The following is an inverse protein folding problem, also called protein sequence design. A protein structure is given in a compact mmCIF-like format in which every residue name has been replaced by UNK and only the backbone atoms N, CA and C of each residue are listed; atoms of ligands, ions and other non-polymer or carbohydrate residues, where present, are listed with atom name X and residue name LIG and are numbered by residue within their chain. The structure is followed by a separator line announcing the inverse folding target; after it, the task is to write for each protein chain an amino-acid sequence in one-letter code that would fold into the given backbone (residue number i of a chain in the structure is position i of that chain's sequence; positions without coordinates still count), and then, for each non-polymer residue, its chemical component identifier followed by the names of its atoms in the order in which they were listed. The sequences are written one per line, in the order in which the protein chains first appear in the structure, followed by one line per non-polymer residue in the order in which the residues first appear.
data_IF_871570381342
#
_entry.id   IF_871570381342
#
_cell.length_a   1.000
_cell.length_b   1.000
_cell.length_c   1.000
_cell.angle_alpha   90.00
_cell.angle_beta   90.00
_cell.angle_gamma   90.00
#
_symmetry.space_group_name_H-M   'P 1'
#
loop_
_entity.id
_entity.type
_entity.pdbx_description
1 polymer ?
#
# COMPACT_ATOMS: atom_id res chain seq x y z
N UNK A 1 -25.91 -7.71 -10.65
CA UNK A 1 -24.87 -7.07 -11.27
C UNK A 1 -24.02 -7.03 -10.53
N UNK A 2 -22.49 -6.75 -11.19
CA UNK A 2 -21.16 -6.29 -10.23
C UNK A 2 -21.67 -5.08 -9.53
N UNK A 3 -20.58 -5.06 -7.83
CA UNK A 3 -20.69 -4.39 -7.44
C UNK A 3 -20.18 -3.09 -7.90
N UNK A 4 -20.32 -1.89 -8.08
CA UNK A 4 -19.27 -0.95 -8.45
C UNK A 4 -18.51 0.17 -7.37
N UNK A 5 -17.85 -0.72 -6.73
CA UNK A 5 -17.22 0.25 -5.65
C UNK A 5 -15.41 0.37 -6.63
N UNK A 6 -14.92 1.24 -6.17
CA UNK A 6 -13.49 1.72 -6.20
C UNK A 6 -13.18 0.98 -5.91
N UNK A 7 -11.62 0.53 -6.39
CA UNK A 7 -10.56 -0.64 -6.08
C UNK A 7 -9.96 -0.21 -4.68
N UNK A 8 -10.05 1.46 -4.56
CA UNK A 8 -9.21 1.94 -3.12
C UNK A 8 -10.63 1.51 -1.44
N UNK A 9 -11.67 1.62 -2.13
CA UNK A 9 -12.79 1.73 -1.13
C UNK A 9 -12.81 0.05 -0.60
N UNK A 10 -12.46 -0.93 -1.82
CA UNK A 10 -12.70 -1.99 -1.73
C UNK A 10 -11.27 -2.54 -0.76
N UNK A 11 -10.31 -1.91 -0.82
CA UNK A 11 -9.24 -1.64 -0.05
C UNK A 11 -9.08 -1.89 1.40
N UNK A 12 -9.77 -0.36 1.47
CA UNK A 12 -9.72 -0.19 2.95
C UNK A 12 -10.58 -1.11 3.74
N UNK A 13 -12.26 -1.45 3.36
CA UNK A 13 -13.03 -2.02 3.80
C UNK A 13 -12.12 -3.63 4.15
N UNK A 14 -11.43 -4.13 3.01
CA UNK A 14 -10.82 -5.44 3.44
C UNK A 14 -9.77 -5.31 4.41
N UNK A 15 -8.67 -4.27 5.02
CA UNK A 15 -8.19 -4.29 5.67
C UNK A 15 -8.52 -4.25 7.15
N UNK A 16 -9.67 -3.80 7.38
CA UNK A 16 -10.83 -3.84 8.37
C UNK A 16 -11.32 -4.87 8.98
N UNK A 17 -11.79 -5.95 7.69
CA UNK A 17 -12.59 -7.20 7.93
C UNK A 17 -11.02 -7.97 7.99
N UNK A 18 -9.82 -8.15 7.62
CA UNK A 18 -9.16 -8.93 7.69
C UNK A 18 -8.23 -8.77 9.31
N UNK A 19 -8.74 -7.49 10.07
CA UNK A 19 -7.76 -6.90 11.12
C UNK A 19 -7.48 -8.18 12.22
N UNK A 20 -8.50 -8.60 12.62
CA UNK A 20 -8.83 -10.00 13.55
C UNK A 20 -7.95 -11.32 13.61
N UNK A 21 -8.52 -11.36 12.13
CA UNK A 21 -7.79 -12.76 11.43
C UNK A 21 -6.32 -12.64 11.15
N UNK A 22 -5.45 -11.73 11.17
CA UNK A 22 -4.50 -10.95 11.16
C UNK A 22 -4.00 -9.91 11.98
N UNK A 23 -2.92 -10.32 13.39
CA UNK A 23 -3.41 -9.33 14.03
C UNK A 23 -1.45 -8.52 14.05
N UNK A 24 -0.75 -9.02 13.46
CA UNK A 24 0.48 -8.61 13.08
C UNK A 24 -0.03 -7.81 12.01
N UNK A 25 -0.90 -7.67 11.26
CA UNK A 25 -0.79 -6.44 10.08
C UNK A 25 -0.83 -4.61 11.08
N UNK A 26 -0.08 -4.27 10.30
CA UNK A 26 -0.19 -2.76 10.62
C UNK A 26 -0.12 -1.83 9.73
N UNK A 27 -0.97 -0.97 9.60
CA UNK A 27 -1.04 0.87 8.70
C UNK A 27 -0.48 1.61 8.33
N UNK A 28 0.19 1.77 7.99
CA UNK A 28 1.23 2.95 7.66
C UNK A 28 0.65 4.05 6.81
N UNK A 29 0.02 5.54 6.96
CA UNK A 29 -0.33 6.52 5.75
C UNK A 29 0.83 7.18 6.00
N UNK A 30 0.82 8.04 4.56
CA UNK A 30 1.39 9.35 4.50
C UNK A 30 0.90 10.31 4.93
N UNK A 31 0.17 10.72 5.87
CA UNK A 31 -1.35 11.87 5.88
C UNK A 31 -2.33 11.97 4.72
N UNK A 32 -2.62 10.61 4.17
CA UNK A 32 -3.34 10.62 2.67
C UNK A 32 -4.55 9.35 3.12
N UNK A 33 -4.89 9.63 4.47
CA UNK A 33 -5.65 8.65 5.18
C UNK A 33 -7.36 8.32 4.58
N UNK A 34 -7.66 9.66 4.29
CA UNK A 34 -9.18 9.70 3.86
C UNK A 34 -9.16 9.64 2.45
N UNK A 35 -7.61 9.86 1.43
CA UNK A 35 -7.73 9.54 -0.12
C UNK A 35 -7.68 7.46 -0.46
N UNK A 36 -6.53 7.20 0.82
CA UNK A 36 -6.27 6.28 0.50
C UNK A 36 -7.11 5.14 1.17
N UNK A 37 -8.09 5.71 1.65
CA UNK A 37 -9.31 4.95 2.28
C UNK A 37 -8.94 4.40 3.43
N UNK A 38 -7.64 4.31 3.88
CA UNK A 38 -7.07 3.61 5.54
C UNK A 38 -7.65 4.21 6.71
N UNK A 39 -8.83 5.80 6.76
CA UNK A 39 -9.21 5.76 7.79
C UNK A 39 -10.34 5.20 8.54
N UNK A 40 -10.95 4.63 7.54
CA UNK A 40 -11.44 3.39 8.31
C UNK A 40 -10.51 2.15 9.21
N UNK A 41 -9.57 2.11 9.17
CA UNK A 41 -9.01 1.13 9.64
C UNK A 41 -7.98 1.79 10.80
N UNK A 42 -7.83 3.32 10.36
CA UNK A 42 -7.25 4.16 12.32
C UNK A 42 -8.59 3.86 12.76
N UNK A 43 -9.94 4.57 12.76
CA UNK A 43 -11.02 4.59 13.65
C UNK A 43 -11.21 3.04 14.50
N UNK A 44 -11.29 1.70 13.34
CA UNK A 44 -11.28 0.68 14.19
C UNK A 44 -9.91 -0.25 15.43
N UNK A 45 -8.95 0.00 14.49
CA UNK A 45 -7.53 -0.23 14.72
C UNK A 45 -6.54 0.69 15.45
N UNK A 46 -6.82 1.49 16.31
CA UNK A 46 -6.03 3.11 16.02
C UNK A 46 -4.62 2.52 16.66
N UNK A 47 -4.23 1.72 17.51
CA UNK A 47 -3.44 0.95 18.44
C UNK A 47 -2.10 0.33 17.26
N UNK A 48 -2.88 0.15 15.81
CA UNK A 48 -2.14 -0.58 14.67
C UNK A 48 -2.24 -0.08 13.14
N UNK A 49 -2.57 1.44 13.60
CA UNK A 49 -2.26 2.40 12.56
C UNK A 49 -1.36 3.28 13.26
N UNK A 50 -0.27 4.30 12.29
CA UNK A 50 0.41 5.54 12.16
C UNK A 50 0.33 5.97 11.15
N UNK A 51 -0.12 7.40 11.29
CA UNK A 51 -0.04 8.50 10.47
C UNK A 51 1.44 9.03 10.71
N UNK A 52 2.12 8.84 9.52
CA UNK A 52 3.95 9.58 9.12
C UNK A 52 3.84 10.59 8.93
N UNK A 53 2.66 11.35 8.73
CA UNK A 53 3.70 12.40 7.80
C UNK A 53 3.47 12.59 6.31
N UNK A 54 3.71 13.39 5.76
CA UNK A 54 4.21 13.85 4.56
C UNK A 54 5.51 13.34 4.51
N UNK A 55 5.90 12.17 4.72
CA UNK A 55 7.33 11.18 4.84
C UNK A 55 7.66 9.91 4.50
N UNK A 56 7.29 9.81 3.17
CA UNK A 56 6.82 8.40 2.69
C UNK A 56 8.25 8.01 2.66
N UNK A 57 9.55 8.57 2.06
CA UNK A 57 10.82 7.44 2.80
C UNK A 57 10.85 7.26 4.30
N UNK A 58 10.72 8.42 4.97
CA UNK A 58 10.49 7.87 6.63
C UNK A 58 9.75 6.71 6.86
N UNK A 59 8.56 6.66 6.14
CA UNK A 59 7.52 5.61 6.44
C UNK A 59 7.91 4.03 6.06
N UNK A 60 8.64 4.30 4.93
CA UNK A 60 9.10 3.02 4.11
C UNK A 60 10.24 2.28 5.06
N UNK A 61 11.35 3.05 5.75
CA UNK A 61 11.65 2.88 6.72
C UNK A 61 11.14 2.34 7.60
N UNK A 62 10.58 2.94 8.52
CA UNK A 62 9.60 2.41 9.44
C UNK A 62 8.67 1.12 9.46
N UNK A 63 7.98 0.76 8.29
CA UNK A 63 7.89 -0.23 8.03
C UNK A 63 8.40 -1.25 8.00
N UNK A 64 9.94 -1.02 6.84
CA UNK A 64 10.96 -2.11 7.35
C UNK A 64 11.14 -2.54 8.59
N UNK A 65 11.76 -1.73 9.21
CA UNK A 65 11.58 -1.95 10.83
C UNK A 65 10.49 -3.04 11.77
N UNK A 66 9.11 -2.34 11.15
CA UNK A 66 8.59 -2.95 11.79
C UNK A 66 8.22 -4.77 11.19
N UNK A 67 8.50 -4.95 10.03
CA UNK A 67 8.84 -6.16 9.31
C UNK A 67 9.69 -6.83 9.79
N UNK A 68 11.02 -6.93 9.92
CA UNK A 68 11.97 -7.19 10.99
C UNK A 68 11.26 -7.31 12.24
N UNK A 69 10.52 -7.15 13.35
CA UNK A 69 10.09 -7.27 14.35
C UNK A 69 8.68 -8.47 14.29
N UNK A 70 8.59 -8.88 12.73
CA UNK A 70 7.51 -9.88 12.75
C UNK A 70 5.85 -9.20 12.76
N UNK A 71 6.08 -7.87 11.99
CA UNK A 71 4.96 -7.43 11.71
C UNK A 71 4.58 -7.49 10.49
N UNK A 72 3.37 -7.34 10.09
CA UNK A 72 3.12 -7.08 8.59
C UNK A 72 2.31 -5.76 7.71
N UNK A 73 2.88 -4.94 7.74
CA UNK A 73 3.26 -3.16 7.27
C UNK A 73 2.85 -3.09 6.05
N UNK A 74 1.37 -2.85 6.22
CA UNK A 74 0.90 -1.97 4.81
C UNK A 74 1.31 -0.36 4.45
N UNK A 75 2.16 0.15 3.86
CA UNK A 75 2.41 1.72 4.08
C UNK A 75 1.32 2.11 2.70
N UNK A 76 0.98 3.38 2.62
CA UNK A 76 -0.17 4.07 2.07
C UNK A 76 0.05 5.27 1.41
N UNK A 77 0.65 5.70 0.76
CA UNK A 77 0.65 6.98 -0.05
C UNK A 77 0.18 7.05 -1.79
N UNK A 78 -0.01 7.83 -2.55
CA UNK A 78 -0.26 7.34 -3.67
C UNK A 78 0.80 7.05 -4.39
N UNK A 79 0.72 6.76 -5.73
CA UNK A 79 1.68 5.57 -6.82
C UNK A 79 2.59 6.75 -6.96
N UNK A 80 2.54 8.01 -7.44
CA UNK A 80 3.82 8.73 -7.25
C UNK A 80 4.54 9.19 -6.08
N UNK A 81 4.18 8.59 -5.18
CA UNK A 81 5.67 9.20 -4.17
C UNK A 81 5.90 7.85 -3.59
N UNK A 82 4.88 7.07 -3.21
CA UNK A 82 5.30 5.56 -3.24
C UNK A 82 6.93 5.15 -3.96
N UNK A 83 6.56 4.89 -5.44
CA UNK A 83 7.54 4.80 -6.72
C UNK A 83 8.24 5.63 -6.69
N UNK A 84 8.10 6.85 -6.46
CA UNK A 84 9.14 8.01 -6.95
C UNK A 84 9.77 8.06 -5.71
N UNK A 85 9.59 9.05 -4.52
CA UNK A 85 10.32 9.85 -3.47
C UNK A 85 10.87 8.55 -2.66
N UNK A 86 10.02 7.41 -1.99
CA UNK A 86 10.45 6.62 -1.39
C UNK A 86 10.92 5.12 -2.04
N UNK A 87 11.42 5.24 -3.70
CA UNK A 87 11.93 4.10 -4.56
C UNK A 87 13.12 3.65 -3.36
N UNK A 88 14.27 4.04 -3.60
CA UNK A 88 15.40 4.05 -2.64
C UNK A 88 15.27 3.09 -1.58
N UNK A 89 14.51 3.56 -0.81
CA UNK A 89 13.98 2.76 0.51
C UNK A 89 13.26 1.52 0.28
N UNK A 90 12.61 1.40 -0.51
CA UNK A 90 11.83 0.55 -1.15
C UNK A 90 12.76 -0.32 -1.48
N UNK A 91 13.85 -0.15 -2.49
CA UNK A 91 14.50 -1.64 -2.65
C UNK A 91 15.57 -1.85 -1.87
N UNK A 92 16.06 -0.97 -1.15
CA UNK A 92 17.05 -0.98 -0.25
C UNK A 92 16.84 -1.48 1.39
N UNK A 93 15.58 -0.98 1.59
CA UNK A 93 15.45 -1.39 2.96
C UNK A 93 14.15 -2.52 3.01
N UNK A 94 13.92 -2.51 1.95
CA UNK A 94 12.43 -3.63 1.73
C UNK A 94 12.38 -4.94 1.01
N UNK A 95 13.47 -4.72 -0.17
CA UNK A 95 13.16 -5.78 -1.06
C UNK A 95 14.62 -6.80 -1.02
N UNK A 96 15.92 -5.56 -0.84
CA UNK A 96 16.79 -6.04 -1.32
C UNK A 96 17.06 -7.40 0.30
N UNK A 97 16.24 -7.12 1.53
CA UNK A 97 16.47 -7.94 2.92
C UNK A 97 15.31 -8.89 2.86
N UNK A 98 14.39 -8.96 1.47
CA UNK A 98 12.97 -9.90 1.40
C UNK A 98 12.09 -9.63 2.96
N UNK A 99 11.90 -7.92 3.34
CA UNK A 99 11.04 -7.86 4.28
C UNK A 99 9.98 -8.27 3.85
N UNK A 100 8.72 -8.45 4.95
CA UNK A 100 7.19 -9.16 4.50
C UNK A 100 6.41 -7.11 4.59
N UNK A 101 7.05 -6.56 3.50
CA UNK A 101 6.03 -5.21 3.65
C UNK A 101 5.25 -4.76 2.39
N UNK A 102 4.01 -4.75 2.51
CA UNK A 102 3.32 -4.53 1.20
C UNK A 102 3.07 -2.87 1.20
N UNK A 103 3.97 -2.73 0.05
CA UNK A 103 4.09 -0.90 -0.44
C UNK A 103 2.73 -0.42 -1.37
N UNK A 104 1.90 0.07 -0.92
CA UNK A 104 0.40 0.23 -1.44
C UNK A 104 0.53 1.87 -2.44
N UNK A 105 0.34 2.04 -3.49
CA UNK A 105 0.15 3.28 -4.37
C UNK A 105 -0.93 3.11 -4.77
N UNK A 106 -1.77 4.05 -4.46
CA UNK A 106 -3.03 4.96 -4.79
C UNK A 106 -3.04 5.33 -5.39
N UNK A 107 -3.95 5.54 -6.58
CA UNK A 107 -3.84 6.79 -7.72
C UNK A 107 -3.45 6.86 -8.29
N UNK A 108 -2.90 5.31 -9.03
CA UNK A 108 -2.07 5.24 -10.35
C UNK A 108 -2.52 5.69 -11.27
N UNK A 109 -1.89 5.87 -12.44
CA UNK A 109 -2.26 6.03 -13.77
C UNK A 109 -2.74 7.19 -13.97
N UNK A 110 -3.52 7.73 -14.74
CA UNK A 110 -4.42 9.05 -15.27
C UNK A 110 -5.12 9.46 -14.82
N UNK A 111 -6.28 8.32 -14.56
CA UNK A 111 -7.15 8.98 -13.38
C UNK A 111 -7.15 9.13 -11.86
N UNK A 112 -6.39 9.86 -11.82
CA UNK A 112 -6.05 10.49 -10.42
C UNK A 112 -7.11 11.82 -10.19
N UNK A 113 -7.61 12.38 -11.15
CA UNK A 113 -8.86 13.60 -10.66
C UNK A 113 -7.86 15.20 -11.14
N UNK A 114 -8.64 15.68 -9.96
CA UNK A 114 -7.97 17.24 -10.11
C UNK A 114 -6.62 17.48 -9.93
N UNK A 115 -5.97 16.60 -9.16
CA UNK A 115 -4.33 16.41 -8.40
C UNK A 115 -3.77 16.79 -9.86
N UNK A 116 -4.21 16.49 -11.00
CA UNK A 116 -3.97 16.23 -12.54
C UNK A 116 -2.38 15.83 -12.48
N UNK A 117 -1.80 16.22 -13.55
CA UNK A 117 -0.22 15.48 -14.18
C UNK A 117 1.10 15.41 -13.27
N UNK A 118 0.99 16.56 -12.12
CA UNK A 118 1.64 16.04 -11.03
C UNK A 118 1.74 14.86 -10.21
N UNK A 119 0.37 13.97 -10.34
CA UNK A 119 0.01 13.33 -9.36
C UNK A 119 -0.53 12.22 -10.42
N UNK A 120 -0.17 11.86 -11.91
CA UNK A 120 -0.42 10.90 -12.80
C UNK A 120 1.19 10.11 -12.30
N UNK A 121 0.93 9.09 -11.76
CA UNK A 121 1.86 7.92 -12.14
C UNK A 121 1.89 7.14 -13.25
N UNK A 122 2.58 7.15 -14.10
CA UNK A 122 2.47 6.08 -15.33
C UNK A 122 3.71 5.27 -15.37
N UNK A 123 4.48 5.53 -14.66
CA UNK A 123 6.02 4.68 -14.47
C UNK A 123 5.97 3.68 -13.56
N UNK A 124 5.55 3.72 -12.66
CA UNK A 124 5.29 3.03 -11.14
C UNK A 124 5.32 1.57 -11.57
N UNK A 125 4.80 1.20 -12.39
CA UNK A 125 5.08 -0.45 -12.76
C UNK A 125 6.17 -0.97 -13.59
N UNK A 126 6.59 0.07 -14.21
CA UNK A 126 8.69 -0.19 -14.55
C UNK A 126 9.37 -0.25 -13.44
N UNK A 127 8.73 0.64 -12.97
CA UNK A 127 10.44 1.26 -11.58
C UNK A 127 10.17 -0.21 -10.87
N UNK A 128 9.28 -0.33 -10.18
CA UNK A 128 8.59 -1.21 -8.94
C UNK A 128 8.89 -2.84 -9.70
N UNK A 129 8.77 -3.16 -10.89
CA UNK A 129 8.89 -4.44 -11.75
C UNK A 129 10.63 -4.66 -11.64
N UNK A 130 11.56 -3.58 -11.82
CA UNK A 130 12.92 -3.60 -11.89
C UNK A 130 13.48 -3.61 -10.70
N UNK A 131 12.93 -3.95 -9.67
CA UNK A 131 13.43 -3.96 -8.02
C UNK A 131 13.35 -5.51 -7.90
N UNK A 132 14.17 -6.34 -8.10
CA UNK A 132 14.38 -7.77 -7.68
C UNK A 132 13.69 -7.88 -6.11
N UNK A 133 12.91 -9.44 -6.37
CA UNK A 133 11.82 -9.45 -5.44
C UNK A 133 11.48 -9.01 -5.21
N UNK A 134 10.50 -7.76 -5.80
CA UNK A 134 9.30 -6.89 -5.51
C UNK A 134 7.99 -7.80 -6.24
N UNK A 135 7.04 -8.01 -5.85
CA UNK A 135 5.90 -9.01 -6.51
C UNK A 135 5.11 -7.27 -6.91
N UNK A 136 4.68 -7.49 -7.76
CA UNK A 136 3.94 -5.81 -8.36
C UNK A 136 2.51 -6.46 -8.67
N UNK A 137 1.13 -6.25 -8.12
CA UNK A 137 0.15 -6.77 -8.20
C UNK A 137 -1.11 -5.54 -8.63
N UNK A 138 -1.83 -5.51 -8.89
CA UNK A 138 -2.47 -4.60 -9.59
C UNK A 138 -4.23 -5.33 -9.99
N UNK A 139 -5.35 -5.00 -9.30
CA UNK A 139 -6.09 -5.84 -9.10
C UNK A 139 -7.12 -4.74 -10.21
N UNK A 140 -8.01 -5.60 -10.58
CA UNK A 140 -8.93 -4.39 -11.71
C UNK A 140 -10.45 -4.25 -11.25
N UNK A 141 -10.45 -4.71 -9.97
CA UNK A 141 -12.02 -4.72 -9.10
C UNK A 141 -11.77 -4.68 -8.08
N UNK A 142 -13.14 -4.60 -7.05
CA UNK A 142 -13.40 -4.61 -6.14
C UNK A 142 -13.52 -6.12 -5.68
N UNK A 143 -13.91 -7.07 -5.77
CA UNK A 143 -13.79 -8.17 -5.86
C UNK A 143 -12.70 -8.95 -5.77
N UNK A 144 -11.66 -8.71 -6.47
CA UNK A 144 -9.93 -8.95 -7.14
C UNK A 144 -9.34 -8.66 -5.92
N UNK A 145 -9.52 -7.17 -5.91
CA UNK A 145 -8.95 -6.10 -4.80
C UNK A 145 -8.83 -6.65 -3.44
N UNK A 146 -9.75 -7.01 -2.67
CA UNK A 146 -10.08 -8.04 -1.24
C UNK A 146 -9.69 -9.46 -1.27
N UNK A 147 -9.91 -9.97 -2.59
CA UNK A 147 -8.88 -11.29 -2.46
C UNK A 147 -6.90 -11.03 -2.64
N UNK A 148 -6.90 -9.74 -3.53
CA UNK A 148 -5.54 -9.47 -3.31
C UNK A 148 -4.57 -9.09 -1.96
N UNK A 149 -5.89 -8.46 -1.50
CA UNK A 149 -5.41 -7.86 0.51
C UNK A 149 -5.30 -8.78 1.04
N UNK A 150 -6.43 -10.22 0.92
CA UNK A 150 -5.87 -11.39 1.61
C UNK A 150 -4.62 -12.45 1.18
N UNK A 151 -4.30 -12.84 -0.27
CA UNK A 151 -3.71 -13.36 -0.58
C UNK A 151 -1.65 -12.65 -0.09
N UNK A 152 -1.92 -11.03 -0.49
CA UNK A 152 -0.85 -10.32 0.08
C UNK A 152 -0.43 -10.82 1.74
N UNK A 153 -1.57 -10.72 2.73
CA UNK A 153 -0.85 -10.59 4.04
C UNK A 153 -0.91 -12.34 4.04
N UNK A 154 -1.41 -13.45 3.18
CA UNK A 154 -0.43 -14.67 3.58
C UNK A 154 0.96 -14.56 2.59
N UNK A 155 1.45 -14.12 1.76
CA UNK A 155 2.83 -14.01 1.31
C UNK A 155 3.34 -13.23 2.32
N UNK A 156 4.95 -13.92 2.30
CA UNK A 156 6.15 -13.79 2.86
C UNK A 156 6.91 -13.07 2.01
N UNK A 157 7.05 -11.76 2.03
CA UNK A 157 7.74 -11.19 1.04
C UNK A 157 7.28 -9.77 0.79
N UNK A 158 8.07 -9.03 -0.03
CA UNK A 158 7.93 -7.82 -0.35
C UNK A 158 6.92 -7.77 -1.43
N UNK A 159 5.50 -6.74 -1.62
CA UNK A 159 5.13 -6.33 -2.60
C UNK A 159 4.75 -4.90 -2.68
N UNK A 160 4.39 -4.50 -4.35
CA UNK A 160 3.93 -3.45 -4.42
C UNK A 160 2.10 -3.42 -5.01
N UNK A 161 1.60 -3.38 -3.93
CA UNK A 161 -0.02 -3.05 -4.63
C UNK A 161 -0.21 -1.69 -4.90
N UNK A 162 -1.02 -1.79 -6.54
CA UNK A 162 -1.32 -1.04 -7.37
C UNK A 162 -2.96 -0.15 -7.16
N UNK A 163 -3.26 0.42 -7.04
CA UNK A 163 -5.05 1.21 -6.84
C UNK A 163 -5.03 2.21 -7.97
N UNK A 164 -6.51 1.88 -8.83
CA UNK A 164 -7.12 3.06 -9.19
C UNK A 164 -7.29 4.16 -8.34
N UNK A 165 -7.64 4.82 -8.73
CA UNK A 165 -8.98 6.27 -8.26
C UNK A 165 -10.09 5.48 -7.77
#
# INVERSE_FOLDING_TARGET
MAEKIATRAAYGEALVALAEEYPELVVLDADLSGSTMTKGFAKAHPDRFYNMGIAEANMTGVAAGLAACGKKPFTNTFAMFAAGRAWEQVRNSIAYPRLNVKVVGSHGGLSVGEDGATHQCIEDYAIMRAIPNMMVVSPCDGPEMRQAVRALLDYDGPAYLRLGR
#
